data_IF_491167341017
#
_entry.id   IF_491167341017
#
_cell.length_a   1.000
_cell.length_b   1.000
_cell.length_c   1.000
_cell.angle_alpha   90.00
_cell.angle_beta   90.00
_cell.angle_gamma   90.00
#
_symmetry.space_group_name_H-M   'P 1'
#
loop_
_entity.id
_entity.type
_entity.pdbx_description
1 polymer ?
#
# COMPACT_ATOMS: atom_id res chain seq x y z
N UNK A 1 -8.39 10.11 -5.30
CA UNK A 1 -7.76 11.15 -4.70
C UNK A 1 -7.88 12.05 -6.05
N UNK A 2 -8.48 11.72 -7.16
CA UNK A 2 -8.55 12.88 -8.47
C UNK A 2 -7.72 13.10 -9.00
N UNK A 3 -6.11 12.45 -8.96
CA UNK A 3 -4.81 13.46 -9.74
C UNK A 3 -4.71 12.62 -11.22
N UNK A 4 -4.91 11.47 -10.44
CA UNK A 4 -4.43 10.35 -11.60
C UNK A 4 -5.41 9.44 -11.86
N UNK A 5 -5.87 8.70 -12.85
CA UNK A 5 -6.71 7.52 -13.27
C UNK A 5 -5.51 6.54 -13.48
N UNK A 6 -6.41 5.14 -13.55
CA UNK A 6 -5.33 3.61 -14.17
C UNK A 6 -4.82 4.38 -15.59
N UNK A 7 -4.97 5.12 -16.29
CA UNK A 7 -5.06 5.18 -17.63
C UNK A 7 -4.29 6.37 -17.92
N UNK A 8 -4.25 7.03 -16.64
CA UNK A 8 -2.87 8.18 -16.94
C UNK A 8 -1.79 8.08 -16.95
N UNK A 9 -1.05 8.52 -17.99
CA UNK A 9 -0.33 8.38 -18.80
C UNK A 9 1.40 9.09 -18.07
N UNK A 10 2.60 8.52 -17.72
CA UNK A 10 3.42 9.18 -17.32
C UNK A 10 4.86 8.14 -18.04
N UNK A 11 5.61 9.23 -18.71
CA UNK A 11 6.94 9.28 -19.13
C UNK A 11 7.78 9.26 -17.91
N UNK A 12 8.27 7.76 -18.12
CA UNK A 12 8.88 7.70 -17.44
C UNK A 12 10.58 6.77 -17.69
N UNK A 13 11.65 7.69 -17.20
CA UNK A 13 12.84 6.85 -17.81
C UNK A 13 13.37 5.27 -16.69
N UNK A 14 14.30 4.67 -17.08
CA UNK A 14 14.89 4.30 -15.84
C UNK A 14 15.57 4.67 -15.07
N UNK A 15 15.86 5.43 -15.32
CA UNK A 15 16.57 6.37 -13.96
C UNK A 15 15.97 7.79 -13.60
N UNK A 16 15.44 8.15 -12.33
CA UNK A 16 14.99 9.35 -11.87
C UNK A 16 16.11 9.99 -10.75
N UNK A 17 16.51 11.09 -11.25
CA UNK A 17 17.74 12.00 -9.69
C UNK A 17 16.65 12.60 -8.96
N UNK A 18 15.99 12.59 -7.14
CA UNK A 18 15.67 13.14 -6.33
C UNK A 18 16.43 13.71 -5.49
N UNK A 19 16.35 14.65 -5.30
CA UNK A 19 17.70 15.51 -4.12
C UNK A 19 19.24 14.36 -4.60
N UNK A 20 19.29 13.82 -3.73
CA UNK A 20 21.04 13.53 -3.75
C UNK A 20 20.90 12.36 -4.06
N UNK A 21 20.28 11.27 -4.24
CA UNK A 21 19.53 10.08 -5.36
C UNK A 21 19.44 10.11 -6.47
N UNK A 22 19.75 8.85 -6.82
CA UNK A 22 19.20 8.29 -8.21
C UNK A 22 19.01 6.95 -8.13
N UNK A 23 17.31 7.38 -8.42
CA UNK A 23 16.34 5.38 -8.41
C UNK A 23 16.92 5.04 -9.91
N UNK A 24 16.16 4.07 -9.30
CA UNK A 24 15.90 2.85 -10.91
C UNK A 24 15.39 2.61 -10.87
N UNK A 25 14.75 1.58 -11.93
CA UNK A 25 13.80 0.43 -12.03
C UNK A 25 14.86 -1.01 -11.82
N UNK A 26 14.20 -1.86 -11.87
CA UNK A 26 15.06 -3.08 -11.89
C UNK A 26 16.06 -3.29 -13.24
N UNK A 27 15.43 -3.25 -13.95
CA UNK A 27 16.27 -3.11 -15.49
C UNK A 27 16.59 -2.31 -16.32
N UNK A 28 17.08 -2.09 -17.23
CA UNK A 28 17.66 -0.61 -17.96
C UNK A 28 16.36 -0.89 -19.50
N UNK A 29 16.27 0.51 -19.37
CA UNK A 29 14.89 0.81 -20.80
C UNK A 29 14.68 2.04 -21.22
N UNK A 30 14.82 2.80 -22.88
CA UNK A 30 14.78 3.80 -22.76
C UNK A 30 12.89 4.90 -22.27
N UNK A 31 13.55 5.91 -22.45
CA UNK A 31 12.01 6.40 -21.60
C UNK A 31 11.01 5.93 -22.31
N UNK A 32 9.77 5.38 -21.13
CA UNK A 32 8.72 4.43 -21.48
C UNK A 32 7.37 5.27 -21.64
N UNK A 33 6.12 5.50 -22.37
CA UNK A 33 5.19 5.85 -21.94
C UNK A 33 4.27 4.93 -21.59
N UNK A 34 4.05 5.10 -19.81
CA UNK A 34 3.57 4.17 -19.03
C UNK A 34 2.39 4.91 -18.48
N UNK A 35 1.06 3.86 -18.53
CA UNK A 35 -0.02 4.11 -18.00
C UNK A 35 0.40 4.32 -16.29
N UNK A 36 -0.76 4.58 -15.63
CA UNK A 36 -0.26 4.04 -14.12
C UNK A 36 -0.79 2.81 -13.77
N UNK A 37 -1.62 2.14 -14.53
CA UNK A 37 -1.70 0.22 -14.63
C UNK A 37 -0.27 -0.16 -14.52
N UNK A 38 0.30 0.29 -15.51
CA UNK A 38 1.42 -0.18 -16.70
C UNK A 38 2.36 0.17 -15.47
N UNK A 39 2.56 1.07 -14.73
CA UNK A 39 3.88 1.57 -13.27
C UNK A 39 3.21 0.50 -12.33
N UNK A 40 2.35 0.06 -11.94
CA UNK A 40 2.06 -1.04 -10.97
C UNK A 40 2.58 -2.28 -11.99
N UNK A 41 1.70 -2.82 -13.03
CA UNK A 41 1.96 -4.12 -13.22
C UNK A 41 3.37 -4.26 -13.45
N UNK A 42 4.35 -3.81 -13.93
CA UNK A 42 5.44 -3.87 -13.98
C UNK A 42 6.65 -3.56 -13.04
N UNK A 43 6.02 -3.16 -11.67
CA UNK A 43 6.62 -2.74 -10.83
C UNK A 43 7.74 -1.52 -11.06
N UNK A 44 7.41 -0.42 -11.92
CA UNK A 44 8.50 0.66 -11.86
C UNK A 44 8.49 1.76 -10.59
N UNK A 45 9.84 1.51 -9.88
CA UNK A 45 9.99 2.15 -9.24
C UNK A 45 10.22 3.64 -9.32
N UNK A 46 10.54 4.02 -10.34
CA UNK A 46 10.64 5.58 -10.99
C UNK A 46 9.27 6.02 -11.31
N UNK A 47 8.26 5.23 -11.91
CA UNK A 47 7.20 5.60 -12.18
C UNK A 47 6.12 5.71 -10.97
N UNK A 48 6.35 4.81 -9.72
CA UNK A 48 5.76 5.55 -8.49
C UNK A 48 6.23 6.38 -8.05
N UNK A 49 7.05 6.76 -7.79
CA UNK A 49 8.10 8.06 -7.32
C UNK A 49 7.28 8.94 -8.13
N UNK A 50 7.57 8.98 -9.55
CA UNK A 50 6.74 9.79 -10.24
C UNK A 50 5.20 10.04 -10.12
N UNK A 51 4.03 9.36 -10.08
CA UNK A 51 3.20 9.54 -9.55
C UNK A 51 3.52 10.16 -8.45
N UNK A 52 3.92 9.92 -7.36
CA UNK A 52 3.59 10.11 -5.71
C UNK A 52 4.44 11.59 -5.90
N UNK A 53 4.94 11.87 -6.53
CA UNK A 53 5.13 13.46 -6.43
C UNK A 53 3.78 14.23 -7.29
N UNK A 54 2.86 14.03 -7.94
CA UNK A 54 1.73 14.53 -9.06
C UNK A 54 0.40 14.68 -7.53
N UNK A 55 1.08 13.61 -6.41
CA UNK A 55 0.36 13.91 -5.46
C UNK A 55 0.12 14.29 -4.25
N UNK A 56 1.83 14.74 -4.56
CA UNK A 56 2.45 15.40 -3.27
C UNK A 56 2.69 14.53 -1.76
N UNK A 57 3.76 14.84 -1.30
CA UNK A 57 4.08 13.78 0.53
C UNK A 57 3.11 13.94 1.52
N UNK A 58 2.14 15.27 1.60
CA UNK A 58 1.33 15.58 2.93
C UNK A 58 -0.16 14.47 2.32
N UNK A 59 -0.12 14.46 1.11
CA UNK A 59 -1.44 13.36 1.13
C UNK A 59 -0.88 11.83 1.03
N UNK A 60 0.25 11.46 0.28
CA UNK A 60 0.81 9.95 0.57
C UNK A 60 0.75 9.72 2.05
N UNK A 61 1.85 10.83 2.97
CA UNK A 61 1.70 10.60 4.43
C UNK A 61 -0.04 9.91 4.93
N UNK A 62 -0.97 11.05 4.36
CA UNK A 62 -2.25 10.94 4.64
C UNK A 62 -2.72 9.84 4.88
N UNK A 63 -2.58 8.89 3.31
CA UNK A 63 -3.32 7.75 3.06
C UNK A 63 -2.97 6.27 3.59
N UNK A 64 -1.02 6.63 3.66
CA UNK A 64 -0.43 5.53 4.75
C UNK A 64 -1.08 5.43 5.97
N UNK A 65 -1.24 6.68 6.48
CA UNK A 65 -1.89 6.44 7.95
C UNK A 65 -3.31 6.29 8.05
N UNK A 66 -4.07 6.62 6.94
CA UNK A 66 -5.38 5.95 6.92
C UNK A 66 -4.99 4.39 6.50
N UNK A 67 -4.04 4.00 6.26
CA UNK A 67 -4.29 2.19 6.27
C UNK A 67 -3.61 1.88 7.52
N UNK A 68 -3.01 2.94 8.20
CA UNK A 68 -2.77 2.65 9.86
C UNK A 68 -1.12 2.15 10.08
N UNK A 69 -0.28 2.71 8.48
CA UNK A 69 1.01 2.20 8.80
C UNK A 69 1.33 3.05 10.02
N UNK A 70 2.25 2.44 10.68
CA UNK A 70 3.15 2.73 11.85
C UNK A 70 2.33 2.98 13.10
N UNK A 71 0.95 2.16 13.14
CA UNK A 71 0.24 1.85 14.13
C UNK A 71 -0.30 0.58 14.35
N UNK A 72 -0.14 -0.37 15.46
CA UNK A 72 -0.70 -1.45 15.39
C UNK A 72 -1.80 -2.34 15.52
N UNK A 73 -2.14 -3.19 15.06
CA UNK A 73 -3.13 -3.59 14.23
C UNK A 73 -4.84 -3.86 14.99
N UNK A 74 -4.36 -3.94 16.15
CA UNK A 74 -4.99 -4.39 17.55
C UNK A 74 -5.75 -5.82 17.49
N UNK A 75 -4.70 -7.30 16.89
CA UNK A 75 -5.03 -8.57 16.59
C UNK A 75 -4.83 -8.78 18.02
N UNK A 76 -4.38 -8.33 19.05
CA UNK A 76 -4.15 -8.99 20.22
C UNK A 76 -3.50 -10.03 20.87
N UNK A 77 -2.08 -10.22 19.83
CA UNK A 77 -1.15 -10.89 19.94
C UNK A 77 -0.03 -9.97 20.74
N UNK A 78 0.73 -10.42 21.77
CA UNK A 78 2.06 -9.97 22.30
C UNK A 78 3.29 -9.52 21.56
N UNK A 79 3.59 -8.92 22.01
CA UNK A 79 5.03 -8.42 21.19
C UNK A 79 4.73 -7.85 19.56
N UNK A 80 3.33 -7.41 19.21
CA UNK A 80 3.06 -6.92 17.93
C UNK A 80 3.59 -5.31 17.61
N UNK A 81 4.47 -5.38 16.68
CA UNK A 81 5.37 -3.91 16.65
C UNK A 81 4.13 -2.85 15.69
N UNK A 82 4.09 -2.24 16.23
CA UNK A 82 3.73 -1.20 15.12
C UNK A 82 4.02 -0.25 13.68
N UNK A 83 5.15 -1.17 13.82
CA UNK A 83 6.24 -0.65 12.50
C UNK A 83 6.40 0.91 12.51
N UNK A 84 6.46 1.68 11.78
CA UNK A 84 7.43 3.13 11.38
C UNK A 84 6.67 3.66 10.61
N UNK A 85 6.08 4.92 10.41
CA UNK A 85 5.79 5.96 9.43
C UNK A 85 6.09 7.37 10.75
N UNK A 86 7.17 8.22 10.09
CA UNK A 86 7.86 9.43 10.12
C UNK A 86 6.42 10.66 9.69
N UNK A 87 6.33 11.15 10.41
CA UNK A 87 5.68 12.41 9.99
C UNK A 87 6.31 12.86 8.67
N UNK A 88 5.30 13.62 7.91
CA UNK A 88 5.86 14.23 6.51
C UNK A 88 6.33 15.22 6.56
N UNK A 89 5.97 16.32 7.88
CA UNK A 89 7.07 17.31 8.45
C UNK A 89 8.11 17.16 8.56
N UNK A 90 8.75 16.00 9.10
CA UNK A 90 10.45 15.73 8.95
C UNK A 90 10.71 14.61 8.05
N UNK A 91 9.78 14.81 6.87
CA UNK A 91 10.89 13.95 5.21
C UNK A 91 11.78 15.09 4.95
N UNK A 92 13.35 14.37 4.31
CA UNK A 92 13.46 15.31 4.27
C UNK A 92 14.21 14.63 2.44
N UNK A 93 14.63 15.35 1.30
CA UNK A 93 14.52 15.30 0.00
C UNK A 93 14.71 14.11 -0.70
N UNK A 94 15.81 13.22 -0.21
CA UNK A 94 15.12 11.51 -0.72
C UNK A 94 14.17 10.59 0.03
N UNK A 95 13.37 11.14 0.46
CA UNK A 95 12.49 10.56 1.37
C UNK A 95 10.98 10.64 0.65
N UNK A 96 10.91 11.64 -0.16
CA UNK A 96 9.82 11.91 -1.31
C UNK A 96 9.88 10.48 -2.21
N UNK A 97 11.16 10.00 -2.41
CA UNK A 97 11.67 8.80 -2.83
C UNK A 97 11.07 7.67 -2.49
N UNK A 98 12.06 7.28 -1.24
CA UNK A 98 11.68 6.39 -0.53
C UNK A 98 10.48 5.55 -0.05
N UNK A 99 9.40 6.59 0.54
CA UNK A 99 8.11 6.26 0.81
C UNK A 99 7.49 5.75 -0.29
N UNK A 100 6.95 6.65 -1.60
CA UNK A 100 6.42 5.79 -2.73
C UNK A 100 6.58 4.30 -3.10
N UNK A 101 7.94 4.00 -2.53
CA UNK A 101 8.51 2.74 -3.30
C UNK A 101 8.43 1.95 -1.97
N UNK A 102 7.94 2.03 -0.56
CA UNK A 102 7.99 1.15 0.53
C UNK A 102 9.38 1.07 1.29
N UNK A 103 10.53 1.96 1.01
CA UNK A 103 11.78 2.07 1.57
C UNK A 103 12.07 2.56 2.41
N UNK A 104 10.75 3.70 2.79
CA UNK A 104 10.56 5.16 3.96
C UNK A 104 10.03 4.69 5.29
N UNK A 105 9.27 3.27 5.36
CA UNK A 105 8.63 3.14 6.22
C UNK A 105 8.95 1.94 6.66
N UNK A 106 8.20 1.21 8.01
CA UNK A 106 7.97 -0.26 8.13
C UNK A 106 7.06 -0.28 8.84
N UNK A 107 6.28 -1.63 8.45
CA UNK A 107 5.20 -2.50 8.64
C UNK A 107 4.97 -3.98 9.02
N UNK A 108 4.22 -4.36 9.91
CA UNK A 108 4.67 -6.09 10.34
C UNK A 108 3.61 -6.93 9.28
N UNK A 109 3.82 -8.05 9.24
CA UNK A 109 3.20 -8.68 7.90
C UNK A 109 1.23 -8.34 8.15
N UNK A 110 0.97 -8.79 9.31
CA UNK A 110 -0.70 -8.44 9.93
C UNK A 110 -0.75 -7.27 8.83
N UNK A 111 -0.12 -6.12 9.48
CA UNK A 111 -1.20 -4.84 8.49
C UNK A 111 -0.72 -4.73 7.08
N UNK A 112 0.33 -5.46 6.71
CA UNK A 112 0.10 -5.46 5.47
C UNK A 112 -0.89 -6.49 4.61
N UNK A 113 -0.87 -7.37 5.76
CA UNK A 113 -2.00 -8.05 4.88
C UNK A 113 -3.43 -7.74 4.76
N UNK A 114 -3.67 -6.83 5.75
CA UNK A 114 -5.18 -6.20 6.75
C UNK A 114 -4.89 -4.89 5.17
N UNK A 115 -4.09 -4.52 4.81
CA UNK A 115 -4.22 -3.22 3.50
C UNK A 115 -4.78 -3.86 2.48
N UNK A 116 -4.03 -5.39 1.99
CA UNK A 116 -4.39 -5.71 0.79
C UNK A 116 -5.98 -6.55 1.23
N UNK A 117 -6.61 -6.88 2.24
CA UNK A 117 -7.68 -7.37 2.32
C UNK A 117 -9.11 -6.02 2.92
N UNK A 118 -8.24 -5.49 3.10
CA UNK A 118 -9.26 -3.52 3.27
C UNK A 118 -9.60 -3.60 1.29
N UNK A 119 -8.47 -3.56 0.42
CA UNK A 119 -8.63 -3.38 -0.88
C UNK A 119 -9.82 -4.13 -1.92
N UNK A 120 -9.49 -5.51 -1.40
CA UNK A 120 -10.01 -6.79 -1.46
C UNK A 120 -11.61 -6.58 -1.14
N UNK A 121 -11.52 -6.31 0.17
CA UNK A 121 -13.26 -5.82 0.82
C UNK A 121 -13.89 -4.30 0.45
N UNK A 122 -13.44 -4.03 -0.85
CA UNK A 122 -14.33 -2.74 -1.42
C UNK A 122 -13.92 -1.51 -0.43
N UNK A 123 -12.73 -1.64 -0.53
CA UNK A 123 -11.97 -0.34 0.89
C UNK A 123 -12.45 -0.37 2.05
N UNK A 124 -12.92 -1.52 2.61
CA UNK A 124 -13.48 -1.37 4.06
C UNK A 124 -12.52 -2.53 4.45
N UNK A 125 -11.45 -1.43 5.65
CA UNK A 125 -10.26 -2.41 6.60
C UNK A 125 -11.21 -3.27 7.78
N UNK A 126 -10.86 -4.39 8.04
CA UNK A 126 -11.65 -4.85 9.31
C UNK A 126 -10.36 -5.13 10.49
N UNK A 127 -10.59 -4.93 11.64
CA UNK A 127 -9.50 -4.70 12.75
C UNK A 127 -9.57 -6.96 12.63
N UNK A 128 -8.61 -7.16 12.21
CA UNK A 128 -7.92 -8.77 12.21
C UNK A 128 -7.95 -8.89 13.90
N UNK A 129 -8.42 -10.20 14.04
CA UNK A 129 -8.56 -11.20 15.19
C UNK A 129 -8.50 -12.16 14.75
N UNK A 130 -7.76 -13.33 15.95
CA UNK A 130 -7.07 -14.66 15.93
C UNK A 130 -8.07 -15.37 16.90
N UNK A 131 -9.22 -15.24 17.52
CA UNK A 131 -9.98 -15.32 18.72
C UNK A 131 -11.79 -15.10 18.18
N UNK A 132 -12.12 -16.45 17.79
CA UNK A 132 -13.58 -16.42 17.59
C UNK A 132 -14.68 -16.74 18.66
N UNK A 133 -14.27 -17.12 19.90
CA UNK A 133 -15.02 -16.95 20.90
C UNK A 133 -14.16 -17.95 21.77
N UNK A 134 -14.53 -17.55 23.14
CA UNK A 134 -14.00 -17.82 24.33
C UNK A 134 -14.92 -18.57 25.14
N UNK A 135 -14.50 -19.79 26.14
CA UNK A 135 -15.27 -20.46 27.09
C UNK A 135 -15.06 -20.19 28.59
N UNK A 136 -16.25 -20.01 29.55
CA UNK A 136 -15.87 -20.02 31.13
C UNK A 136 -16.21 -21.21 31.54
N UNK A 137 -15.30 -21.10 32.80
CA UNK A 137 -15.75 -22.06 33.57
C UNK A 137 -16.93 -22.97 33.47
N UNK A 138 -17.84 -22.34 33.68
CA UNK A 138 -19.57 -22.79 33.88
C UNK A 138 -19.64 -23.18 32.52
N UNK A 139 -18.83 -23.65 31.39
CA UNK A 139 -19.18 -24.14 29.79
C UNK A 139 -20.00 -23.17 28.59
N UNK A 140 -20.21 -21.93 29.31
CA UNK A 140 -20.57 -21.11 28.38
C UNK A 140 -19.76 -20.29 27.48
N UNK A 141 -20.10 -20.34 26.16
CA UNK A 141 -19.17 -19.64 25.29
C UNK A 141 -19.34 -18.67 25.00
N UNK A 142 -18.77 -17.52 24.77
CA UNK A 142 -18.90 -16.26 24.84
C UNK A 142 -18.08 -15.84 23.59
N UNK A 143 -18.60 -15.40 22.42
CA UNK A 143 -18.12 -14.98 21.24
C UNK A 143 -17.25 -13.43 21.30
N UNK A 144 -15.70 -13.85 20.40
CA UNK A 144 -15.32 -12.93 20.49
C UNK A 144 -16.14 -11.26 19.94
N UNK A 145 -15.66 -10.43 20.79
CA UNK A 145 -16.20 -8.79 20.14
C UNK A 145 -15.67 -8.58 18.77
N UNK A 146 -16.90 -8.25 18.14
CA UNK A 146 -16.96 -8.00 16.66
C UNK A 146 -16.07 -6.99 16.38
N UNK A 147 -15.31 -7.65 15.17
CA UNK A 147 -14.32 -6.52 14.40
C UNK A 147 -14.39 -4.86 14.03
N UNK A 148 -13.89 -4.40 14.46
CA UNK A 148 -14.43 -2.51 13.93
C UNK A 148 -14.09 -2.43 12.36
N UNK A 149 -14.89 -1.92 11.70
CA UNK A 149 -14.64 -1.54 10.07
C UNK A 149 -14.74 -0.16 10.13
N UNK A 150 -13.63 0.18 8.86
CA UNK A 150 -13.25 1.42 8.90
C UNK A 150 -13.32 1.47 7.08
N UNK A 151 -13.91 2.66 6.68
CA UNK A 151 -13.63 2.54 5.13
C UNK A 151 -12.76 3.72 4.65
N UNK A 152 -11.25 3.23 3.92
CA UNK A 152 -10.57 3.53 3.55
C UNK A 152 -10.43 4.08 2.54
N UNK A 153 -10.93 3.74 1.65
CA UNK A 153 -10.92 3.65 0.42
C UNK A 153 -12.60 3.68 0.09
N UNK A 154 -12.96 4.56 -1.55
CA UNK A 154 -14.18 4.72 -1.80
C UNK A 154 -14.44 3.40 -3.14
N UNK A 155 -15.57 2.48 -3.03
CA UNK A 155 -15.85 1.16 -3.31
C UNK A 155 -15.13 1.24 -5.00
N UNK A 156 -15.57 2.57 -5.76
CA UNK A 156 -14.72 2.74 -6.79
C UNK A 156 -13.43 2.54 -6.93
N UNK A 157 -12.93 3.18 -6.40
CA UNK A 157 -11.20 3.15 -6.11
C UNK A 157 -10.51 1.73 -5.71
N UNK A 158 -10.90 1.36 -5.05
CA UNK A 158 -10.96 -0.28 -4.79
C UNK A 158 -11.06 -1.36 -5.14
N UNK A 159 -11.90 -0.77 -6.71
CA UNK A 159 -12.30 -1.79 -7.78
C UNK A 159 -11.37 -1.68 -8.83
N UNK A 160 -11.12 -0.53 -8.97
CA UNK A 160 -9.62 0.04 -9.97
C UNK A 160 -8.58 -0.50 -9.26
N UNK A 161 -8.49 0.08 -7.99
CA UNK A 161 -6.99 -0.77 -7.34
C UNK A 161 -7.29 -2.50 -7.98
N UNK A 162 -8.11 -3.50 -7.76
CA UNK A 162 -8.22 -4.42 -7.38
C UNK A 162 -7.78 -5.25 -9.11
N UNK A 163 -8.24 -4.32 -10.42
CA UNK A 163 -8.32 -4.56 -11.72
C UNK A 163 -6.72 -4.50 -12.26
N UNK A 164 -5.75 -3.35 -11.23
CA UNK A 164 -4.44 -2.90 -11.73
C UNK A 164 -3.49 -4.05 -10.97
N UNK A 165 -4.31 -4.64 -9.95
CA UNK A 165 -3.33 -5.38 -9.20
C UNK A 165 -3.77 -6.92 -9.78
N UNK A 166 -4.88 -7.48 -10.61
CA UNK A 166 -4.94 -8.15 -11.36
C UNK A 166 -3.75 -8.23 -12.37
N UNK A 167 -3.42 -7.40 -12.95
CA UNK A 167 -2.12 -7.32 -14.20
C UNK A 167 -1.04 -7.71 -13.67
N UNK A 168 -0.79 -8.02 -12.51
CA UNK A 168 0.75 -7.87 -12.16
C UNK A 168 0.76 -9.45 -12.29
N UNK A 169 -0.10 -10.11 -12.47
CA UNK A 169 -0.14 -11.63 -12.02
C UNK A 169 -0.59 -12.45 -13.96
N UNK A 170 -0.70 -11.66 -14.34
CA UNK A 170 -1.03 -11.53 -16.13
C UNK A 170 0.17 -11.91 -16.94
N UNK A 171 0.25 -12.08 -17.71
CA UNK A 171 1.52 -12.37 -18.99
C UNK A 171 1.72 -10.50 -18.87
N UNK A 172 3.10 -10.41 -18.44
CA UNK A 172 4.19 -9.29 -18.97
C UNK A 172 3.93 -8.72 -18.01
N UNK A 173 3.42 -9.31 -16.23
CA UNK A 173 3.42 -8.69 -14.83
C UNK A 173 4.39 -9.91 -14.37
N UNK A 174 5.31 -8.77 -12.95
CA UNK A 174 6.08 -9.44 -12.24
C UNK A 174 5.69 -10.32 -11.17
N UNK A 175 4.05 -11.05 -11.68
CA UNK A 175 4.35 -12.27 -10.89
C UNK A 175 3.35 -12.95 -11.35
N UNK A 176 3.80 -13.67 -12.53
CA UNK A 176 3.06 -14.91 -13.28
C UNK A 176 2.67 -15.96 -12.62
N UNK A 177 3.60 -16.48 -11.91
CA UNK A 177 3.73 -17.48 -11.47
C UNK A 177 2.61 -17.51 -10.01
N UNK A 178 2.73 -16.47 -9.98
CA UNK A 178 1.54 -16.65 -8.53
C UNK A 178 0.25 -15.96 -8.65
N UNK A 179 -0.28 -16.75 -10.17
CA UNK A 179 -1.58 -16.81 -10.87
C UNK A 179 -2.44 -18.26 -10.56
#
# INVERSE_FOLDING_TARGET
AGVLTPDSVLSVPDRYRLSNKTFKDSHRHPTEQMTLTGVLVESSNVGTIMAAQKIGGPKLHEMLSRFGIGTKTGIGLPGESAGILRNEDKWAGTDYGTHPIGQGYSVNGVKMASVYAAIANDGVMVTPTVIKSSTRADGTVVPATAPTKRRILSTPVAAQLRAMLEGVTNEGGTAVTAA
#
